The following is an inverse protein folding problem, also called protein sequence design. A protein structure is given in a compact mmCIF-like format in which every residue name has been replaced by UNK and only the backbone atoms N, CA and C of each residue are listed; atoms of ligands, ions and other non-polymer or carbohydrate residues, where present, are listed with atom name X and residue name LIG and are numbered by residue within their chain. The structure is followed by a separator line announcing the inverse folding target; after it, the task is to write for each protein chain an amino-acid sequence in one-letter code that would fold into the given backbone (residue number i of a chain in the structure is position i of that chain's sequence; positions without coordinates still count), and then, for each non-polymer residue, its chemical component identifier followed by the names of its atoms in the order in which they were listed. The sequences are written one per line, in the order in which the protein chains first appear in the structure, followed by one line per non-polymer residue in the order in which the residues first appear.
data_IF_440433814079
#
_entry.id   IF_440433814079
#
_cell.length_a   1.000
_cell.length_b   1.000
_cell.length_c   1.000
_cell.angle_alpha   90.00
_cell.angle_beta   90.00
_cell.angle_gamma   90.00
#
_symmetry.space_group_name_H-M   'P 1'
#
loop_
_entity.id
_entity.type
_entity.pdbx_description
1 polymer ?
#
# COMPACT_ATOMS: atom_id res chain seq x y z
N UNK A 1 9.89 43.28 16.08
CA UNK A 1 10.81 43.26 14.95
C UNK A 1 11.88 44.28 14.98
N UNK A 2 13.52 43.63 15.40
CA UNK A 2 14.49 44.88 15.12
C UNK A 2 15.04 44.96 13.60
N UNK A 3 14.98 46.20 13.27
CA UNK A 3 15.38 46.44 12.35
C UNK A 3 16.53 45.78 11.71
N UNK A 4 17.08 45.25 10.78
CA UNK A 4 18.27 44.51 9.84
C UNK A 4 19.03 45.87 9.97
N UNK A 5 20.54 45.86 10.01
CA UNK A 5 21.63 46.84 9.29
C UNK A 5 21.33 47.24 8.08
N UNK A 6 21.81 48.25 7.72
CA UNK A 6 21.44 48.21 6.23
C UNK A 6 22.98 47.77 4.96
N UNK A 7 23.81 46.95 5.80
CA UNK A 7 24.85 46.55 5.12
C UNK A 7 24.12 45.27 4.60
N UNK A 8 23.30 44.48 5.38
CA UNK A 8 22.28 42.78 4.55
C UNK A 8 21.56 43.42 3.53
N UNK A 9 20.90 44.86 3.70
CA UNK A 9 19.83 44.99 2.29
C UNK A 9 20.05 44.81 1.18
N UNK A 10 21.68 44.51 0.76
CA UNK A 10 22.31 45.27 -0.37
C UNK A 10 22.92 43.51 -0.83
N UNK A 11 22.51 42.39 -0.05
CA UNK A 11 22.95 41.01 -0.45
C UNK A 11 21.60 40.51 -1.03
N UNK A 12 20.18 41.21 -0.98
CA UNK A 12 18.93 40.73 -1.42
C UNK A 12 19.00 40.75 -3.00
N UNK A 13 19.53 41.84 -3.29
CA UNK A 13 19.72 42.57 -5.20
C UNK A 13 19.72 40.89 -5.77
N UNK A 14 21.10 40.15 -5.38
CA UNK A 14 21.84 39.32 -5.96
C UNK A 14 20.69 38.19 -6.70
N UNK A 15 21.29 38.11 -7.74
CA UNK A 15 20.06 36.83 -9.04
C UNK A 15 19.90 35.89 -8.03
N UNK A 16 21.49 35.11 -7.44
CA UNK A 16 21.50 34.07 -7.59
C UNK A 16 20.78 33.79 -5.44
N UNK A 17 21.24 34.70 -5.02
CA UNK A 17 20.59 34.64 -3.44
C UNK A 17 18.89 34.60 -3.31
N UNK A 18 18.31 35.41 -4.60
CA UNK A 18 16.98 35.54 -4.47
C UNK A 18 16.41 34.01 -5.44
N UNK A 19 16.81 33.32 -6.22
CA UNK A 19 16.48 32.56 -6.35
C UNK A 19 17.05 30.97 -5.26
N UNK A 20 17.97 30.99 -4.47
CA UNK A 20 18.24 30.20 -3.48
C UNK A 20 16.80 30.89 -2.17
N UNK A 21 16.89 31.88 -2.01
CA UNK A 21 15.97 31.94 -0.68
C UNK A 21 14.41 31.16 -1.31
N UNK A 22 14.06 31.66 -2.53
CA UNK A 22 13.19 31.32 -3.14
C UNK A 22 12.91 29.58 -3.52
N UNK A 23 13.25 28.97 -3.42
CA UNK A 23 13.64 27.46 -3.42
C UNK A 23 13.51 26.64 -2.23
N UNK A 24 14.08 27.36 -1.38
CA UNK A 24 14.64 26.97 0.23
C UNK A 24 13.04 26.97 0.64
N UNK A 25 11.80 28.45 0.01
CA UNK A 25 10.85 28.73 0.69
C UNK A 25 9.87 27.61 -0.07
N UNK A 26 10.32 27.23 -0.77
CA UNK A 26 9.08 27.18 -1.75
C UNK A 26 9.25 25.28 -1.35
N UNK A 27 10.29 24.94 -0.70
CA UNK A 27 10.96 23.08 -0.31
C UNK A 27 9.76 22.99 0.84
N UNK A 28 9.89 24.10 1.54
CA UNK A 28 9.87 24.50 3.19
C UNK A 28 7.91 24.22 2.81
N UNK A 29 7.43 24.78 2.49
CA UNK A 29 5.87 25.18 1.56
C UNK A 29 5.42 23.34 0.90
N UNK A 30 5.88 23.03 -0.01
CA UNK A 30 6.15 21.66 -0.08
C UNK A 30 6.24 20.63 0.58
N UNK A 31 6.91 20.99 1.55
CA UNK A 31 7.34 19.72 2.90
C UNK A 31 5.63 19.81 3.45
N UNK A 32 5.51 20.56 3.97
CA UNK A 32 4.37 21.18 4.44
C UNK A 32 2.69 20.36 4.03
N UNK A 33 2.62 20.26 2.67
CA UNK A 33 1.89 20.12 1.72
C UNK A 33 1.85 18.89 1.21
N UNK A 34 2.87 17.96 1.47
CA UNK A 34 3.16 16.76 1.44
C UNK A 34 2.44 15.92 2.85
N UNK A 35 3.21 16.60 3.69
CA UNK A 35 2.32 16.09 5.22
C UNK A 35 1.37 15.96 5.56
N UNK A 36 0.68 17.11 5.29
CA UNK A 36 -0.81 17.43 5.10
C UNK A 36 -1.91 15.81 4.27
N UNK A 37 -1.22 15.95 2.94
CA UNK A 37 -2.09 14.40 2.43
C UNK A 37 -1.49 13.74 3.00
N UNK A 38 -0.10 13.33 3.30
CA UNK A 38 0.20 11.54 4.36
C UNK A 38 -0.97 12.01 6.09
N UNK A 39 -0.79 13.10 6.36
CA UNK A 39 -1.81 12.39 7.49
C UNK A 39 -2.74 12.18 7.28
N UNK A 40 -3.91 13.07 6.26
CA UNK A 40 -4.89 12.67 5.78
C UNK A 40 -5.60 11.04 5.12
N UNK A 41 -4.57 10.10 4.09
CA UNK A 41 -4.04 9.60 3.85
C UNK A 41 -4.32 8.75 4.30
N UNK A 42 -3.52 8.45 5.32
CA UNK A 42 -3.45 7.85 6.77
C UNK A 42 -4.40 7.29 7.29
N UNK A 43 -5.11 8.35 7.83
CA UNK A 43 -6.53 7.99 8.24
C UNK A 43 -7.06 7.37 7.55
N UNK A 44 -7.46 7.75 6.19
CA UNK A 44 -8.21 6.73 5.11
C UNK A 44 -7.70 5.61 4.75
N UNK A 45 -6.69 4.98 5.28
CA UNK A 45 -5.93 3.51 4.77
C UNK A 45 -6.62 2.69 5.78
N UNK A 46 -6.96 3.21 6.65
CA UNK A 46 -7.60 1.93 7.84
C UNK A 46 -8.95 1.63 7.35
N UNK A 47 -9.75 3.07 6.72
CA UNK A 47 -11.20 2.82 6.58
C UNK A 47 -11.33 1.77 4.95
N UNK A 48 -10.07 1.51 4.46
CA UNK A 48 -10.04 0.95 3.26
C UNK A 48 -9.10 -0.04 2.96
N UNK A 49 -9.36 -0.45 4.44
CA UNK A 49 -7.97 -1.71 4.87
C UNK A 49 -8.90 -3.05 3.45
N UNK A 50 -7.64 -3.44 2.85
CA UNK A 50 -8.23 -4.56 1.77
C UNK A 50 -8.50 -5.76 2.61
N UNK A 51 -7.58 -6.23 4.02
CA UNK A 51 -7.85 -7.39 4.92
C UNK A 51 -8.63 -7.53 5.66
N UNK A 52 -9.32 -6.41 6.06
CA UNK A 52 -10.72 -6.26 6.86
C UNK A 52 -11.77 -5.58 6.66
N UNK A 53 -11.64 -4.76 6.33
CA UNK A 53 -13.12 -4.05 5.92
C UNK A 53 -13.59 -3.84 5.01
N UNK A 54 -12.93 -4.18 3.76
CA UNK A 54 -13.02 -4.37 2.16
C UNK A 54 -13.75 -6.44 1.89
N UNK A 55 -12.67 -7.14 2.81
CA UNK A 55 -13.07 -8.48 2.24
C UNK A 55 -14.07 -9.06 3.32
N UNK A 56 -14.42 -7.88 4.72
CA UNK A 56 -15.79 -8.21 5.45
C UNK A 56 -16.77 -7.69 4.52
N UNK A 57 -16.87 -6.54 3.95
CA UNK A 57 -18.02 -6.21 3.31
C UNK A 57 -18.61 -6.81 1.82
N UNK A 58 -17.35 -7.46 0.84
CA UNK A 58 -17.74 -8.29 -0.08
C UNK A 58 -18.49 -9.42 1.09
N UNK A 59 -18.01 -10.08 2.07
CA UNK A 59 -18.64 -11.36 2.54
C UNK A 59 -20.00 -11.02 3.26
N UNK A 60 -20.44 -9.88 3.57
CA UNK A 60 -21.49 -9.32 4.19
C UNK A 60 -22.92 -9.28 3.21
N UNK A 61 -22.15 -9.18 2.05
CA UNK A 61 -22.72 -8.65 0.55
C UNK A 61 -23.53 -10.60 0.62
N UNK A 62 -22.94 -10.86 0.65
CA UNK A 62 -23.03 -12.79 0.46
C UNK A 62 -21.80 -13.08 -0.42
N UNK A 63 -20.65 -12.86 -0.71
CA UNK A 63 -19.78 -12.92 -1.15
C UNK A 63 -18.82 -14.22 -0.95
N UNK A 64 -18.32 -15.16 -1.65
CA UNK A 64 -17.48 -15.79 -1.40
C UNK A 64 -15.88 -16.21 -1.02
N UNK A 65 -15.14 -17.07 -1.09
CA UNK A 65 -13.86 -16.98 -0.46
C UNK A 65 -13.15 -16.43 -2.10
N UNK A 66 -13.95 -16.83 -2.99
CA UNK A 66 -13.34 -16.07 -4.48
C UNK A 66 -13.69 -14.80 -4.97
N UNK A 67 -14.63 -14.39 -4.29
CA UNK A 67 -15.13 -12.69 -4.28
C UNK A 67 -13.83 -11.87 -3.34
N UNK A 68 -13.45 -12.81 -2.56
CA UNK A 68 -12.53 -12.05 -1.41
C UNK A 68 -11.16 -12.25 -2.25
N UNK A 69 -10.72 -12.93 -3.41
CA UNK A 69 -9.74 -13.26 -3.88
C UNK A 69 -9.46 -12.44 -4.94
N UNK A 70 -10.68 -12.30 -5.95
CA UNK A 70 -10.99 -11.40 -7.01
C UNK A 70 -10.52 -9.96 -6.78
N UNK A 71 -11.28 -9.89 -4.97
CA UNK A 71 -11.21 -8.45 -5.01
C UNK A 71 -9.48 -7.78 -4.34
N UNK A 72 -8.82 -8.83 -3.85
CA UNK A 72 -7.65 -8.48 -3.53
C UNK A 72 -6.86 -8.56 -5.01
N UNK A 73 -6.76 -9.36 -5.70
CA UNK A 73 -6.43 -9.15 -7.31
C UNK A 73 -6.76 -8.02 -7.92
N UNK A 74 -7.85 -7.32 -8.06
CA UNK A 74 -8.21 -5.80 -8.16
C UNK A 74 -7.50 -4.84 -7.65
N UNK A 75 -7.74 -4.87 -5.89
CA UNK A 75 -6.91 -3.91 -5.11
C UNK A 75 -5.61 -3.92 -5.44
N UNK A 76 -4.75 -4.84 -5.36
CA UNK A 76 -3.28 -4.76 -5.33
C UNK A 76 -2.81 -5.00 -6.67
N UNK A 77 -3.36 -6.05 -7.70
CA UNK A 77 -2.58 -6.61 -8.65
C UNK A 77 -3.05 -5.57 -9.74
N UNK A 78 -4.14 -5.20 -10.26
CA UNK A 78 -4.74 -4.09 -11.24
C UNK A 78 -3.71 -3.06 -11.28
N UNK A 79 -2.96 -2.16 -9.88
CA UNK A 79 -1.74 -1.66 -10.30
C UNK A 79 -1.04 -1.59 -10.98
N UNK A 80 -0.66 -3.34 -10.50
CA UNK A 80 0.76 -3.41 -11.02
C UNK A 80 0.94 -3.71 -12.53
N UNK A 81 -0.26 -4.02 -13.07
CA UNK A 81 -0.87 -4.27 -14.21
C UNK A 81 -0.95 -2.71 -15.18
N UNK A 82 -1.56 -1.78 -14.65
CA UNK A 82 -1.62 -0.18 -15.13
C UNK A 82 -0.58 0.45 -14.63
N UNK A 83 0.00 0.33 -13.47
CA UNK A 83 1.24 1.05 -13.62
C UNK A 83 2.45 1.43 -14.95
N UNK A 84 2.23 0.59 -15.38
CA UNK A 84 3.27 0.45 -16.88
C UNK A 84 2.69 1.15 -17.42
N UNK A 85 1.51 1.15 -17.71
CA UNK A 85 0.75 2.17 -18.98
C UNK A 85 0.81 3.78 -18.92
N UNK A 86 0.51 3.56 -17.35
CA UNK A 86 0.95 5.16 -16.75
C UNK A 86 1.93 5.55 -16.89
N UNK A 87 2.72 5.00 -16.62
CA UNK A 87 4.12 5.35 -16.58
C UNK A 87 4.77 6.03 -17.93
N UNK A 88 4.53 4.87 -18.88
CA UNK A 88 4.76 5.81 -20.54
C UNK A 88 3.98 7.21 -20.88
N UNK A 89 2.69 6.76 -20.09
CA UNK A 89 1.50 8.31 -21.01
C UNK A 89 2.13 9.33 -20.15
N UNK A 90 2.87 9.30 -18.62
CA UNK A 90 3.17 10.38 -18.27
C UNK A 90 4.76 10.83 -18.05
N UNK A 91 5.27 9.78 -18.57
CA UNK A 91 6.34 10.59 -19.40
C UNK A 91 6.48 10.92 -20.24
N UNK A 92 5.97 11.29 -21.02
CA UNK A 92 5.54 12.37 -21.63
C UNK A 92 5.19 13.87 -21.45
N UNK A 93 4.94 13.80 -19.91
CA UNK A 93 4.70 15.46 -19.33
C UNK A 93 5.52 16.22 -18.56
N UNK A 94 5.89 17.57 -19.11
CA UNK A 94 6.51 18.13 -17.99
C UNK A 94 6.01 18.70 -16.51
N UNK A 95 4.36 18.82 -16.84
CA UNK A 95 3.68 18.73 -15.66
C UNK A 95 2.93 17.77 -15.45
N UNK A 96 2.85 17.47 -14.24
CA UNK A 96 2.46 16.17 -13.38
C UNK A 96 1.18 16.08 -12.30
N UNK A 97 1.02 17.74 -11.56
CA UNK A 97 0.18 17.96 -11.01
C UNK A 97 -1.49 18.07 -11.32
N UNK A 98 -1.72 18.18 -12.71
CA UNK A 98 -3.45 18.17 -13.09
C UNK A 98 -3.26 16.23 -13.18
N UNK A 99 -2.44 15.84 -13.29
CA UNK A 99 -2.60 13.89 -13.21
C UNK A 99 -2.61 13.56 -12.06
N UNK A 100 -2.02 13.94 -11.04
CA UNK A 100 -1.77 13.80 -10.04
C UNK A 100 -3.60 14.24 -8.86
N UNK A 101 -4.03 15.37 -9.44
CA UNK A 101 -5.06 15.63 -8.89
C UNK A 101 -6.55 14.92 -9.31
N UNK A 102 -6.26 14.33 -10.52
CA UNK A 102 -7.17 13.79 -11.70
C UNK A 102 -7.14 12.39 -10.65
N UNK A 103 -6.44 12.03 -10.24
CA UNK A 103 -5.76 10.38 -10.00
C UNK A 103 -6.62 10.38 -8.66
N UNK A 104 -5.96 11.20 -8.23
CA UNK A 104 -7.02 11.23 -6.17
C UNK A 104 -8.67 11.85 -6.19
N UNK A 105 -9.05 12.85 -7.00
CA UNK A 105 -10.61 12.89 -7.70
C UNK A 105 -11.25 11.78 -7.78
N UNK A 106 -10.53 11.00 -8.72
CA UNK A 106 -11.19 9.58 -9.17
C UNK A 106 -11.42 8.52 -7.67
N UNK A 107 -10.39 8.69 -7.11
CA UNK A 107 -10.08 7.65 -5.92
C UNK A 107 -11.13 8.57 -4.54
N UNK A 108 -11.47 9.80 -4.52
CA UNK A 108 -12.90 9.97 -4.06
C UNK A 108 -13.75 9.90 -4.60
N UNK A 109 -14.07 9.93 -6.03
CA UNK A 109 -15.89 9.14 -6.74
C UNK A 109 -15.74 7.91 -6.09
N UNK A 110 -14.62 7.36 -6.40
CA UNK A 110 -14.77 5.57 -6.11
C UNK A 110 -15.19 5.83 -4.70
N UNK A 111 -14.71 5.99 -3.45
CA UNK A 111 -14.97 6.47 -2.52
C UNK A 111 -16.77 6.57 -1.81
N UNK A 112 -16.86 7.91 -2.19
CA UNK A 112 -18.07 8.43 -2.57
C UNK A 112 -18.84 7.99 -3.06
N UNK A 113 -18.81 6.69 -4.63
CA UNK A 113 -19.86 6.04 -4.86
C UNK A 113 -20.40 4.89 -4.51
N UNK A 114 -19.05 4.39 -3.93
CA UNK A 114 -19.20 3.00 -3.24
C UNK A 114 -20.19 3.46 -1.43
N UNK A 115 -19.73 4.65 -1.20
CA UNK A 115 -20.65 4.88 0.08
C UNK A 115 -22.32 4.90 -0.49
N UNK A 116 -22.52 6.11 -1.91
CA UNK A 116 -23.54 6.11 -2.25
C UNK A 116 -24.32 4.22 -2.35
N UNK A 117 -23.77 3.33 -2.91
CA UNK A 117 -23.88 2.18 -3.37
C UNK A 117 -24.71 1.68 -2.66
N UNK A 118 -23.86 1.56 -1.29
CA UNK A 118 -24.58 0.83 -0.22
C UNK A 118 -25.78 1.42 0.71
N UNK A 119 -25.61 3.19 0.44
CA UNK A 119 -27.05 3.62 0.86
C UNK A 119 -28.47 2.75 0.09
N UNK A 120 -28.27 2.74 -1.16
CA UNK A 120 -28.90 1.69 -1.83
C UNK A 120 -29.17 0.72 -1.51
N UNK A 121 -28.11 -0.25 -0.93
CA UNK A 121 -28.11 -1.75 -0.78
C UNK A 121 -29.25 -2.55 -0.42
N UNK A 122 -30.04 -2.06 -0.05
CA UNK A 122 -31.29 -2.95 0.97
C UNK A 122 -32.08 -2.82 -0.21
N UNK A 123 -32.25 -2.20 -1.15
CA UNK A 123 -32.95 -2.39 -2.82
C UNK A 123 -32.84 -2.70 -3.54
N UNK A 124 -31.22 -3.50 -3.27
CA UNK A 124 -30.26 -3.67 -4.57
C UNK A 124 -30.28 -5.25 -4.54
N UNK A 125 -30.67 -5.41 -6.12
CA UNK A 125 -29.73 -7.57 -5.87
C UNK A 125 -28.20 -7.81 -5.47
N UNK A 126 -27.95 -8.44 -4.83
CA UNK A 126 -26.70 -8.73 -4.18
C UNK A 126 -25.56 -9.15 -5.16
N UNK A 127 -25.77 -9.22 -6.49
CA UNK A 127 -25.10 -9.88 -7.64
C UNK A 127 -24.84 -8.52 -8.16
N UNK A 128 -26.05 -7.44 -8.28
CA UNK A 128 -25.65 -6.38 -9.00
C UNK A 128 -24.91 -5.13 -7.61
N UNK A 129 -24.90 -5.28 -6.99
CA UNK A 129 -24.60 -4.59 -5.48
C UNK A 129 -23.17 -4.98 -5.26
N UNK A 130 -22.53 -6.23 -5.72
CA UNK A 130 -21.13 -6.65 -5.20
C UNK A 130 -20.44 -6.33 -7.03
N UNK A 131 -21.39 -6.68 -8.49
CA UNK A 131 -20.29 -5.95 -9.26
C UNK A 131 -20.27 -4.45 -8.95
N UNK A 132 -20.89 -3.65 -8.43
CA UNK A 132 -20.98 -2.15 -8.13
C UNK A 132 -19.57 -2.05 -7.45
N UNK A 133 -19.95 -2.51 -6.39
CA UNK A 133 -18.56 -2.84 -5.14
C UNK A 133 -16.86 -3.10 -6.25
N UNK A 134 -16.98 -3.95 -6.95
CA UNK A 134 -15.87 -4.60 -7.49
C UNK A 134 -15.66 -2.93 -8.44
N UNK A 135 -16.43 -2.85 -9.33
CA UNK A 135 -15.99 -1.40 -10.23
C UNK A 135 -15.84 -0.13 -9.96
N UNK A 136 -16.08 -0.04 -8.11
CA UNK A 136 -15.53 0.98 -7.91
C UNK A 136 -14.11 0.74 -6.97
N UNK A 137 -13.85 -0.59 -6.26
CA UNK A 137 -12.43 -1.05 -6.16
C UNK A 137 -11.80 -1.32 -7.35
N UNK A 138 -12.11 -1.27 -8.58
CA UNK A 138 -11.24 -1.13 -9.64
C UNK A 138 -10.60 0.39 -9.97
N UNK A 139 -11.68 0.88 -9.73
CA UNK A 139 -11.45 2.96 -10.34
C UNK A 139 -10.27 2.91 -9.25
N UNK A 140 -10.60 2.83 -7.74
CA UNK A 140 -10.18 3.13 -7.05
C UNK A 140 -8.76 2.87 -6.91
N UNK A 141 -8.08 1.44 -7.27
CA UNK A 141 -6.98 0.76 -7.67
C UNK A 141 -6.31 1.25 -8.49
N UNK A 142 -7.02 1.44 -9.82
CA UNK A 142 -5.86 2.34 -11.14
C UNK A 142 -5.83 3.77 -10.76
N UNK A 143 -6.93 4.39 -10.56
CA UNK A 143 -6.84 5.66 -10.21
C UNK A 143 -5.28 6.10 -9.05
N UNK A 144 -5.48 5.28 -8.02
CA UNK A 144 -4.57 5.07 -7.11
C UNK A 144 -2.91 4.74 -7.94
N UNK A 145 -2.91 3.77 -8.70
CA UNK A 145 -1.51 3.67 -9.61
C UNK A 145 -1.14 4.98 -10.45
N UNK A 146 -2.21 5.49 -10.92
CA UNK A 146 -1.82 6.60 -11.56
C UNK A 146 -1.50 7.84 -10.83
N UNK A 147 -2.17 8.19 -9.85
CA UNK A 147 -1.83 8.81 -8.63
C UNK A 147 -0.34 8.73 -8.19
N UNK A 148 -0.04 7.57 -8.24
CA UNK A 148 1.40 7.00 -7.30
C UNK A 148 2.25 7.79 -8.07
N UNK A 149 2.35 7.49 -9.19
CA UNK A 149 3.54 7.70 -10.39
C UNK A 149 3.74 9.11 -10.32
N UNK A 150 2.77 9.95 -10.57
CA UNK A 150 2.64 11.65 -10.47
C UNK A 150 3.31 12.16 -9.17
N UNK A 151 2.72 11.70 -8.01
CA UNK A 151 3.65 11.77 -6.91
C UNK A 151 4.74 12.01 -6.49
N UNK A 152 5.36 10.42 -7.07
CA UNK A 152 6.68 9.91 -6.94
C UNK A 152 7.33 11.30 -7.81
N UNK A 153 6.87 10.99 -8.55
CA UNK A 153 7.59 12.41 -9.77
C UNK A 153 7.82 13.76 -9.02
N UNK A 154 6.77 14.45 -8.64
CA UNK A 154 6.87 15.48 -8.25
C UNK A 154 7.20 15.64 -6.58
N UNK A 155 7.25 14.56 -6.00
CA UNK A 155 7.95 14.64 -4.42
C UNK A 155 9.82 14.61 -4.71
N UNK A 156 9.95 14.07 -5.96
CA UNK A 156 11.25 13.77 -6.20
C UNK A 156 11.90 15.08 -6.94
N UNK A 157 10.76 16.14 -7.32
CA UNK A 157 11.09 17.42 -7.77
C UNK A 157 11.28 18.37 -6.47
N UNK A 158 9.93 18.19 -5.53
CA UNK A 158 9.82 19.10 -5.06
C UNK A 158 10.80 19.34 -3.95
N UNK A 159 10.89 18.51 -3.45
CA UNK A 159 12.29 17.98 -1.85
C UNK A 159 13.49 17.99 -2.39
N UNK A 160 14.33 18.60 -1.80
CA UNK A 160 15.92 18.51 -2.02
C UNK A 160 16.22 16.96 -1.20
N UNK A 161 17.25 16.19 -1.71
CA UNK A 161 17.77 14.64 -1.46
C UNK A 161 17.48 14.82 0.05
N UNK A 162 18.19 15.90 1.04
CA UNK A 162 18.24 16.27 2.15
C UNK A 162 17.41 15.82 3.08
N UNK A 163 16.46 16.89 2.54
CA UNK A 163 15.21 17.24 3.33
C UNK A 163 14.24 15.44 2.70
N UNK A 164 13.99 15.04 1.81
CA UNK A 164 13.51 14.08 1.97
C UNK A 164 13.32 12.59 2.89
N UNK A 165 14.84 12.55 3.63
CA UNK A 165 15.06 11.51 4.43
C UNK A 165 13.52 12.04 5.83
N UNK A 166 13.99 13.02 5.87
CA UNK A 166 13.24 13.75 7.13
C UNK A 166 11.86 14.06 6.42
N UNK A 167 11.40 14.14 6.04
CA UNK A 167 9.76 14.09 5.36
C UNK A 167 9.39 12.54 5.52
N UNK A 168 10.39 11.70 4.90
CA UNK A 168 9.65 10.09 5.10
C UNK A 168 9.37 9.52 6.42
N UNK A 169 10.63 10.01 7.35
CA UNK A 169 10.67 9.68 9.14
C UNK A 169 9.43 10.58 9.61
N UNK A 170 9.00 11.83 9.50
CA UNK A 170 7.75 13.08 10.24
C UNK A 170 6.59 11.92 9.17
N UNK A 171 6.63 11.66 8.06
CA UNK A 171 5.55 10.74 7.09
C UNK A 171 5.22 9.61 8.28
N UNK A 172 6.00 9.13 8.41
CA UNK A 172 5.51 7.71 9.15
C UNK A 172 5.51 7.67 10.48
N UNK A 173 5.89 8.55 11.30
CA UNK A 173 5.41 8.49 12.89
C UNK A 173 4.27 9.47 12.75
N UNK A 174 3.89 10.57 11.63
CA UNK A 174 2.44 10.84 11.59
C UNK A 174 1.32 9.42 11.30
N UNK A 175 1.67 8.82 10.31
CA UNK A 175 0.51 8.16 9.93
C UNK A 175 0.58 6.64 10.98
N UNK A 176 1.43 6.43 11.63
CA UNK A 176 1.30 5.13 12.97
C UNK A 176 0.39 6.10 13.54
N UNK A 177 0.42 7.13 14.47
CA UNK A 177 -0.72 7.80 14.98
C UNK A 177 -1.68 8.10 14.21
N UNK A 178 -2.11 8.47 13.14
CA UNK A 178 -3.35 8.61 12.28
C UNK A 178 -4.18 7.42 12.36
N UNK A 179 -3.07 5.73 11.79
CA UNK A 179 -3.88 4.91 11.40
C UNK A 179 -4.38 4.17 12.95
N UNK A 180 -3.57 4.48 14.04
CA UNK A 180 -4.39 3.92 15.29
C UNK A 180 -5.77 4.55 15.29
N UNK A 181 -5.72 5.75 15.11
CA UNK A 181 -6.99 6.38 15.87
C UNK A 181 -8.03 6.11 14.80
N UNK A 182 -7.48 6.22 13.61
CA UNK A 182 -8.62 5.85 12.55
C UNK A 182 -9.23 4.30 12.82
N UNK A 183 -8.50 3.67 13.33
CA UNK A 183 -8.93 1.99 13.83
C UNK A 183 -9.97 2.07 14.92
N UNK A 184 -9.65 2.41 15.82
CA UNK A 184 -11.00 3.33 16.78
C UNK A 184 -12.14 3.74 16.11
N UNK A 185 -12.06 4.71 15.27
CA UNK A 185 -13.19 5.24 14.84
C UNK A 185 -13.57 3.87 13.89
N UNK A 186 -13.12 3.42 13.12
CA UNK A 186 -13.74 2.47 12.30
C UNK A 186 -14.55 1.15 12.83
N UNK A 187 -13.69 0.52 13.93
CA UNK A 187 -14.20 -0.28 14.87
C UNK A 187 -15.52 0.25 15.79
N UNK A 188 -15.47 1.26 16.20
CA UNK A 188 -16.66 1.95 16.65
C UNK A 188 -18.10 2.09 15.20
N UNK A 189 -18.07 2.17 14.65
CA UNK A 189 -18.67 2.19 13.78
C UNK A 189 -19.03 1.05 13.33
N UNK A 190 -18.41 0.22 12.74
CA UNK A 190 -18.80 -1.34 12.28
C UNK A 190 -19.57 -1.77 13.43
N UNK A 191 -19.06 -1.50 14.79
CA UNK A 191 -20.15 -1.98 16.18
C UNK A 191 -21.32 -1.25 16.21
N UNK A 192 -21.52 0.36 16.14
CA UNK A 192 -22.52 0.78 16.68
C UNK A 192 -23.74 0.64 15.74
N UNK A 193 -22.98 1.10 14.13
CA UNK A 193 -24.12 0.78 13.10
C UNK A 193 -24.81 -0.40 12.52
N UNK A 194 -25.80 -1.18 11.80
CA UNK A 194 -25.87 -1.91 11.45
C UNK A 194 -25.41 -2.48 9.75
N UNK A 195 -24.95 -2.92 9.17
CA UNK A 195 -25.39 -3.20 7.95
C UNK A 195 -26.54 -2.81 7.33
N UNK A 196 -26.19 -2.52 5.55
CA UNK A 196 -25.23 -1.53 5.07
C UNK A 196 -24.77 -0.63 5.99
N UNK A 197 -25.26 0.23 6.61
CA UNK A 197 -25.44 1.57 7.41
C UNK A 197 -23.99 1.92 7.59
N UNK A 198 -22.98 1.34 8.58
CA UNK A 198 -21.89 1.15 8.73
C UNK A 198 -20.75 1.25 7.99
N UNK A 199 -20.82 0.24 6.72
CA UNK A 199 -19.54 0.22 5.26
C UNK A 199 -19.57 1.66 4.99
N UNK A 200 -21.19 1.89 4.26
CA UNK A 200 -21.93 3.40 3.59
C UNK A 200 -21.00 4.73 4.76
N UNK A 201 -21.02 4.45 5.75
CA UNK A 201 -20.70 6.09 6.73
C UNK A 201 -18.96 5.59 6.72
N UNK A 202 -18.49 4.89 6.75
CA UNK A 202 -17.08 4.44 6.84
C UNK A 202 -16.57 4.84 5.66
N UNK A 203 -16.98 4.35 4.13
CA UNK A 203 -16.74 5.11 3.03
C UNK A 203 -16.81 6.25 2.63
N UNK A 204 -18.31 7.10 3.05
CA UNK A 204 -18.36 8.52 3.36
C UNK A 204 -17.46 9.14 3.87
N UNK A 205 -16.89 8.96 5.50
CA UNK A 205 -15.98 9.45 5.95
C UNK A 205 -14.73 9.25 5.05
N UNK A 206 -14.28 8.17 4.62
CA UNK A 206 -12.90 7.95 3.87
C UNK A 206 -12.62 8.61 2.20
N UNK A 207 -13.78 9.30 1.71
CA UNK A 207 -14.04 10.13 0.81
C UNK A 207 -13.65 11.77 1.27
N UNK A 208 -14.22 11.67 2.34
CA UNK A 208 -13.92 13.37 2.86
C UNK A 208 -12.95 13.75 3.02
N UNK A 209 -12.23 12.40 3.85
CA UNK A 209 -10.64 12.91 4.32
C UNK A 209 -10.05 12.52 3.56
N UNK A 210 -10.34 11.66 2.24
CA UNK A 210 -9.54 11.87 1.24
C UNK A 210 -9.67 13.35 0.31
N UNK A 211 -10.88 13.88 0.46
CA UNK A 211 -11.19 15.00 -0.30
C UNK A 211 -10.33 15.94 0.32
N UNK A 212 -10.34 16.48 1.79
CA UNK A 212 -9.79 17.04 2.43
C UNK A 212 -7.68 16.96 2.15
N UNK A 213 -7.21 15.87 2.30
CA UNK A 213 -5.83 15.67 1.63
C UNK A 213 -5.55 16.25 0.48
N UNK A 214 -6.63 16.71 -0.84
CA UNK A 214 -6.34 16.75 -1.75
C UNK A 214 -5.64 18.70 -2.04
N UNK A 215 -6.52 19.37 -0.75
CA UNK A 215 -5.60 20.37 -0.04
C UNK A 215 -4.68 20.69 -0.30
N UNK A 216 -3.40 19.70 -0.09
CA UNK A 216 -2.14 19.68 0.07
C UNK A 216 -1.68 19.44 -1.48
N UNK A 217 -2.00 18.99 -2.33
CA UNK A 217 -1.73 19.03 -3.22
C UNK A 217 -1.96 20.37 -3.92
N UNK A 218 -2.99 20.60 -4.20
CA UNK A 218 -3.51 21.92 -4.75
C UNK A 218 -2.60 23.33 -3.97
N UNK A 219 -2.08 22.80 -2.81
CA UNK A 219 -0.95 23.90 -2.14
C UNK A 219 0.58 23.41 -2.84
N UNK A 220 0.88 22.62 -3.53
CA UNK A 220 2.47 22.04 -4.16
C UNK A 220 2.90 22.99 -5.31
N UNK A 221 3.53 23.30 -5.07
CA UNK A 221 4.16 24.20 -6.42
C UNK A 221 4.88 23.09 -7.35
N UNK A 222 4.54 22.90 -8.39
CA UNK A 222 5.88 21.52 -9.23
C UNK A 222 6.32 22.63 -9.94
N UNK A 223 8.06 21.94 -10.19
CA UNK A 223 8.95 22.65 -10.96
C UNK A 223 8.50 21.89 -12.58
N UNK A 224 8.67 22.57 -13.57
CA UNK A 224 8.50 21.87 -14.73
C UNK A 224 9.81 20.29 -15.12
N UNK A 225 9.50 19.36 -15.14
CA UNK A 225 10.34 17.95 -15.65
C UNK A 225 10.90 18.09 -16.67
N UNK A 226 12.01 17.20 -16.83
CA UNK A 226 12.35 16.43 -18.34
C UNK A 226 11.11 15.85 -18.92
N UNK A 227 11.04 15.65 -20.39
CA UNK A 227 9.92 14.69 -21.29
C UNK A 227 11.03 13.89 -21.40
N UNK A 228 10.66 12.39 -21.36
CA UNK A 228 11.44 11.25 -21.71
C UNK A 228 10.72 10.49 -22.62
N UNK A 229 10.97 10.41 -24.01
CA UNK A 229 10.08 9.34 -25.15
C UNK A 229 9.67 7.99 -24.42
N UNK A 230 8.36 7.67 -25.00
CA UNK A 230 8.09 6.43 -24.89
C UNK A 230 8.96 5.63 -25.35
N UNK A 231 9.42 5.52 -26.39
CA UNK A 231 10.82 4.89 -26.64
C UNK A 231 11.70 4.33 -26.01
N UNK A 232 12.25 5.24 -24.56
CA UNK A 232 12.74 4.69 -23.65
C UNK A 232 12.00 3.59 -22.90
N UNK A 233 10.77 3.70 -22.43
CA UNK A 233 10.54 2.75 -22.00
C UNK A 233 10.02 1.47 -22.87
N UNK A 234 9.70 1.56 -23.59
CA UNK A 234 9.54 0.01 -24.94
C UNK A 234 11.12 -0.36 -24.54
N UNK A 235 12.52 0.17 -24.78
CA UNK A 235 13.63 -0.80 -24.83
C UNK A 235 14.03 -0.87 -23.12
N UNK A 236 13.53 -0.61 -22.26
CA UNK A 236 13.83 -0.87 -21.12
C UNK A 236 12.81 -2.28 -21.17
N UNK A 237 11.66 -2.55 -21.26
CA UNK A 237 10.94 -3.46 -21.35
C UNK A 237 11.40 -5.01 -22.31
N UNK A 238 12.08 -4.29 -23.80
CA UNK A 238 12.18 -5.30 -24.43
C UNK A 238 14.06 -5.75 -23.84
N UNK A 239 14.47 -4.98 -23.05
CA UNK A 239 15.72 -5.52 -22.15
C UNK A 239 16.14 -6.52 -20.81
N UNK A 240 14.19 -6.24 -20.49
CA UNK A 240 14.27 -7.44 -19.09
C UNK A 240 14.63 -8.63 -19.32
N UNK A 241 14.54 -9.69 -20.11
CA UNK A 241 15.11 -10.51 -20.44
C UNK A 241 16.42 -10.88 -20.21
N UNK A 242 17.29 -9.70 -20.61
CA UNK A 242 18.85 -10.01 -20.98
C UNK A 242 19.46 -9.03 -19.76
N UNK A 243 18.60 -8.43 -18.72
CA UNK A 243 18.89 -7.84 -17.33
C UNK A 243 19.12 -8.98 -16.80
N UNK A 244 17.56 -9.92 -16.65
CA UNK A 244 17.46 -10.69 -15.81
C UNK A 244 18.89 -11.99 -15.39
N UNK A 245 19.21 -12.27 -16.92
CA UNK A 245 19.64 -13.15 -17.25
C UNK A 245 21.45 -12.65 -16.59
N UNK A 246 22.04 -11.42 -16.62
CA UNK A 246 23.59 -11.07 -15.99
C UNK A 246 23.30 -10.67 -14.71
N UNK A 247 21.80 -10.23 -14.20
CA UNK A 247 22.27 -9.45 -13.03
C UNK A 247 21.23 -10.51 -12.21
N UNK A 248 22.31 -11.94 -11.44
CA UNK A 248 21.55 -12.75 -10.65
C UNK A 248 20.77 -12.25 -9.14
N UNK A 249 21.16 -11.12 -8.69
CA UNK A 249 20.58 -10.48 -7.80
C UNK A 249 19.54 -9.62 -7.99
N UNK A 250 19.28 -9.35 -9.26
CA UNK A 250 17.75 -8.80 -9.21
C UNK A 250 16.82 -10.21 -9.46
N UNK A 251 17.70 -11.06 -9.89
CA UNK A 251 16.45 -12.54 -10.13
C UNK A 251 16.05 -13.21 -9.27
N UNK A 252 17.04 -13.01 -8.41
CA UNK A 252 16.87 -13.70 -6.92
C UNK A 252 15.90 -12.57 -6.40
N UNK A 253 16.06 -11.33 -5.95
CA UNK A 253 15.01 -10.49 -5.72
C UNK A 253 13.81 -10.71 -6.45
N UNK A 254 13.10 -11.21 -7.41
CA UNK A 254 12.21 -10.94 -7.79
C UNK A 254 11.61 -12.33 -7.55
N UNK A 255 12.54 -13.84 -7.31
CA UNK A 255 12.06 -14.94 -6.81
C UNK A 255 11.47 -15.05 -5.31
N UNK A 256 12.13 -13.45 -4.58
CA UNK A 256 12.32 -13.21 -3.05
C UNK A 256 10.81 -12.82 -3.28
N UNK A 257 10.47 -12.00 -3.74
CA UNK A 257 9.04 -11.23 -3.77
C UNK A 257 7.92 -11.63 -4.35
N UNK A 258 7.78 -12.47 -5.41
CA UNK A 258 6.87 -13.68 -5.85
C UNK A 258 6.94 -14.85 -4.73
N UNK A 259 7.46 -15.32 -4.21
CA UNK A 259 7.51 -16.10 -3.46
C UNK A 259 6.85 -15.70 -1.83
N UNK A 260 7.85 -14.45 -1.06
CA UNK A 260 7.15 -14.02 -0.12
C UNK A 260 5.75 -13.41 -0.26
N UNK A 261 5.17 -12.90 -1.50
CA UNK A 261 4.38 -11.85 -1.45
C UNK A 261 2.73 -12.50 -1.08
N UNK A 262 3.19 -14.28 -1.41
CA UNK A 262 2.25 -15.22 -0.82
C UNK A 262 1.98 -14.51 1.10
N UNK A 263 2.53 -14.73 1.51
CA UNK A 263 2.67 -14.37 3.01
C UNK A 263 1.52 -12.80 3.20
N UNK A 264 1.18 -12.01 2.12
CA UNK A 264 0.19 -10.88 2.17
C UNK A 264 -0.55 -10.98 1.89
N UNK A 265 -1.14 -11.52 0.64
CA UNK A 265 -2.14 -11.77 -0.21
C UNK A 265 -3.00 -13.02 0.42
N UNK A 266 -2.72 -13.99 1.25
CA UNK A 266 -3.23 -14.83 2.04
C UNK A 266 -4.22 -14.21 3.39
N UNK A 267 -3.55 -13.21 4.29
CA UNK A 267 -4.02 -12.41 4.95
C UNK A 267 -5.62 -12.04 4.90
N UNK A 268 -6.29 -11.58 3.66
CA UNK A 268 -7.58 -11.11 3.44
C UNK A 268 -8.61 -12.75 3.54
N UNK A 269 -8.03 -13.89 3.44
CA UNK A 269 -8.68 -15.10 3.34
C UNK A 269 -9.10 -15.72 4.85
N UNK A 270 -8.32 -14.85 6.10
CA UNK A 270 -8.00 -15.35 7.44
C UNK A 270 -9.87 -14.73 7.97
N UNK A 271 -10.46 -13.63 7.39
CA UNK A 271 -11.44 -12.93 7.38
C UNK A 271 -12.53 -14.31 7.24
N UNK A 272 -12.47 -14.59 5.73
CA UNK A 272 -13.58 -15.42 5.19
C UNK A 272 -13.70 -17.12 6.08
N UNK A 273 -11.67 -17.50 6.10
CA UNK A 273 -12.03 -18.72 7.50
C UNK A 273 -12.68 -17.74 8.87
N UNK A 274 -12.93 -16.98 9.35
CA UNK A 274 -13.35 -16.73 10.78
C UNK A 274 -15.04 -16.66 10.70
N UNK A 275 -15.30 -16.01 8.91
CA UNK A 275 -16.65 -16.19 8.78
C UNK A 275 -17.16 -17.46 8.62
N UNK A 276 -16.15 -18.42 8.24
CA UNK A 276 -16.77 -19.94 7.50
C UNK A 276 -16.77 -20.60 9.15
N UNK A 277 -15.45 -20.49 10.63
CA UNK A 277 -16.09 -20.71 11.58
C UNK A 277 -16.67 -20.54 12.64
N UNK A 278 -16.63 -19.07 12.70
CA UNK A 278 -17.28 -18.30 14.14
C UNK A 278 -18.33 -16.76 13.69
N UNK A 279 -18.84 -17.62 12.66
CA UNK A 279 -19.46 -15.78 11.56
C UNK A 279 -18.92 -14.88 12.00
N UNK A 280 -19.68 -13.65 11.57
CA UNK A 280 -18.91 -12.61 11.11
C UNK A 280 -19.45 -11.04 11.46
N UNK A 281 -19.64 -11.12 12.82
CA UNK A 281 -20.14 -9.62 13.57
C UNK A 281 -19.24 -8.11 13.44
N UNK A 282 -19.65 -7.14 13.80
CA UNK A 282 -19.69 -5.93 13.80
C UNK A 282 -18.47 -6.10 14.89
N UNK A 283 -18.17 -6.91 16.09
CA UNK A 283 -17.06 -6.60 16.98
C UNK A 283 -16.03 -7.37 16.57
N UNK A 284 -16.19 -9.09 15.93
CA UNK A 284 -15.15 -9.39 15.24
C UNK A 284 -14.32 -8.46 13.86
N UNK A 285 -14.89 -7.56 13.48
CA UNK A 285 -14.68 -6.88 12.08
C UNK A 285 -13.71 -6.08 12.89
N UNK A 286 -14.32 -5.36 13.86
CA UNK A 286 -13.74 -4.11 14.45
C UNK A 286 -12.46 -4.64 15.16
N UNK A 287 -12.47 -5.81 15.90
CA UNK A 287 -11.39 -5.94 16.90
C UNK A 287 -10.01 -6.38 15.60
N UNK A 288 -10.71 -7.64 14.68
CA UNK A 288 -9.50 -7.34 14.00
C UNK A 288 -8.48 -6.34 13.24
N UNK A 289 -9.52 -5.85 12.72
CA UNK A 289 -9.24 -4.40 12.19
C UNK A 289 -7.80 -3.76 13.19
N UNK A 290 -8.53 -3.38 14.30
CA UNK A 290 -7.80 -3.15 15.85
C UNK A 290 -6.21 -3.52 15.92
N UNK A 291 -6.19 -5.16 15.90
CA UNK A 291 -5.25 -5.83 15.81
C UNK A 291 -4.54 -5.60 15.28
N UNK A 292 -5.02 -5.82 14.01
CA UNK A 292 -3.97 -5.45 12.80
C UNK A 292 -2.77 -4.25 12.99
N UNK A 293 -3.64 -3.26 12.99
CA UNK A 293 -3.04 -1.63 13.19
C UNK A 293 -2.19 -2.20 14.59
N UNK A 294 -2.78 -2.19 15.82
CA UNK A 294 -1.51 -2.11 16.83
C UNK A 294 -0.42 -3.55 16.52
N UNK A 295 -0.55 -4.52 16.15
CA UNK A 295 0.64 -4.94 15.68
C UNK A 295 1.94 -4.46 14.52
N UNK A 296 0.89 -3.78 13.83
CA UNK A 296 1.91 -2.89 12.79
C UNK A 296 2.75 -1.90 13.55
N UNK A 297 1.82 -1.17 14.10
CA UNK A 297 2.46 -0.56 15.06
C UNK A 297 3.86 -0.80 16.14
N UNK A 298 3.36 -1.62 16.68
CA UNK A 298 4.21 -2.39 17.72
C UNK A 298 5.59 -2.69 17.05
N UNK A 299 5.28 -3.57 15.90
CA UNK A 299 6.36 -4.58 15.35
C UNK A 299 7.40 -3.68 14.93
N UNK A 300 7.36 -2.46 14.57
CA UNK A 300 8.21 -1.20 13.79
C UNK A 300 9.02 -1.24 14.44
N UNK A 301 9.28 -0.98 16.47
CA UNK A 301 10.01 -0.74 17.86
C UNK A 301 10.79 -2.35 17.19
N UNK A 302 10.25 -3.78 16.79
CA UNK A 302 11.07 -4.96 16.84
C UNK A 302 11.73 -4.96 15.34
N UNK A 303 11.39 -4.19 14.24
CA UNK A 303 11.83 -4.27 13.26
C UNK A 303 12.80 -2.85 13.16
N UNK A 304 12.85 -2.09 13.46
CA UNK A 304 14.27 -1.06 14.14
C UNK A 304 15.26 -2.06 14.73
N UNK A 305 14.84 -2.52 15.74
CA UNK A 305 16.11 -3.37 16.48
C UNK A 305 16.71 -4.67 15.45
N UNK A 306 16.21 -5.12 14.60
CA UNK A 306 16.50 -6.50 13.84
C UNK A 306 17.09 -5.66 12.60
N UNK A 307 16.96 -4.52 11.93
CA UNK A 307 17.21 -3.42 11.06
C UNK A 307 19.04 -3.21 11.24
N UNK A 308 18.68 -2.81 12.52
CA UNK A 308 20.56 -2.09 13.06
C UNK A 308 21.09 -3.71 13.28
N UNK A 309 20.99 -4.90 13.58
CA UNK A 309 21.95 -5.65 13.91
C UNK A 309 22.05 -6.31 12.39
N UNK A 310 20.86 -6.84 11.51
CA UNK A 310 21.17 -7.90 10.33
C UNK A 310 20.40 -7.45 9.16
N UNK A 311 20.50 -5.79 9.33
CA UNK A 311 19.99 -4.96 8.07
C UNK A 311 18.84 -5.46 7.88
N UNK A 312 18.57 -5.22 6.28
CA UNK A 312 16.71 -5.53 5.90
C UNK A 312 16.96 -7.00 5.34
N UNK A 313 18.16 -7.67 5.59
CA UNK A 313 18.13 -9.44 5.25
C UNK A 313 17.49 -9.92 6.57
N UNK A 314 17.74 -9.42 7.43
CA UNK A 314 17.33 -9.90 8.80
C UNK A 314 15.66 -9.55 9.07
N UNK A 315 14.81 -8.82 8.79
CA UNK A 315 13.51 -8.26 8.33
C UNK A 315 13.45 -9.12 6.98
N UNK A 316 13.69 -9.06 6.10
CA UNK A 316 13.04 -10.25 5.17
C UNK A 316 12.89 -11.61 5.56
N UNK A 317 13.86 -12.03 6.01
CA UNK A 317 13.90 -13.52 6.46
C UNK A 317 12.59 -13.73 7.83
N UNK A 318 12.72 -12.62 8.73
CA UNK A 318 11.41 -12.73 9.46
C UNK A 318 10.04 -12.78 9.20
N UNK A 319 10.21 -11.90 7.91
CA UNK A 319 8.66 -11.69 7.25
C UNK A 319 8.61 -12.98 6.45
N UNK A 320 9.60 -13.69 5.99
CA UNK A 320 9.11 -14.77 4.91
C UNK A 320 8.79 -16.06 6.20
N UNK A 321 9.78 -15.94 7.66
CA UNK A 321 9.22 -16.59 8.45
C UNK A 321 7.89 -17.17 9.33
N UNK A 322 7.40 -15.81 9.45
CA UNK A 322 5.98 -15.57 10.04
C UNK A 322 5.33 -15.63 8.89
N UNK A 323 5.82 -14.92 7.61
CA UNK A 323 4.51 -14.99 6.62
C UNK A 323 4.04 -16.67 6.37
N UNK A 324 4.62 -17.23 6.55
CA UNK A 324 4.76 -19.21 6.40
C UNK A 324 4.16 -19.75 7.49
N UNK A 325 4.84 -19.27 8.73
CA UNK A 325 3.52 -20.17 9.80
C UNK A 325 2.39 -19.73 10.43
N UNK A 326 2.27 -18.35 10.03
CA UNK A 326 0.70 -17.46 9.97
C UNK A 326 -0.18 -18.50 9.22
N UNK A 327 -0.40 -18.54 8.01
CA UNK A 327 -1.50 -19.47 7.36
C UNK A 327 -1.92 -20.92 8.67
N UNK A 328 -0.30 -21.42 8.92
CA UNK A 328 -0.46 -23.01 9.47
C UNK A 328 -1.25 -22.50 10.77
N UNK A 329 -0.65 -21.07 11.86
CA UNK A 329 -1.42 -21.32 12.82
C UNK A 329 -2.91 -20.61 12.76
N UNK A 330 -2.83 -20.11 11.54
CA UNK A 330 -4.81 -19.65 11.55
C UNK A 330 -5.40 -20.76 11.07
N UNK A 331 -5.22 -22.25 10.92
CA UNK A 331 -5.55 -23.29 10.72
C UNK A 331 -5.59 -23.61 12.16
N UNK A 332 -4.75 -24.00 12.60
CA UNK A 332 -5.05 -25.15 14.30
C UNK A 332 -6.23 -23.85 15.18
N UNK A 333 -5.71 -22.41 14.74
CA UNK A 333 -6.46 -21.45 15.84
C UNK A 333 -8.20 -21.00 15.41
N UNK A 334 -8.16 -21.81 13.95
CA UNK A 334 -9.84 -21.47 13.38
C UNK A 334 -10.32 -23.02 14.51
N UNK A 335 -9.55 -23.85 14.73
CA UNK A 335 -10.45 -25.16 16.15
C UNK A 335 -10.25 -24.67 16.68
N UNK A 336 -10.18 -23.39 17.44
CA UNK A 336 -10.46 -22.94 19.10
C UNK A 336 -11.63 -21.88 18.76
N UNK A 337 -11.57 -21.13 20.05
CA UNK A 337 -12.29 -20.08 20.38
C UNK A 337 -11.73 -18.99 19.49
N UNK A 338 -12.68 -18.11 19.26
CA UNK A 338 -12.98 -16.40 18.78
C UNK A 338 -11.98 -15.64 18.97
N UNK A 339 -11.93 -15.71 20.71
CA UNK A 339 -10.44 -15.18 20.95
C UNK A 339 -9.41 -15.44 21.09
N UNK A 340 -9.10 -16.81 20.91
CA UNK A 340 -7.40 -16.98 20.40
C UNK A 340 -7.28 -16.89 19.01
N UNK A 341 -8.57 -17.06 17.74
CA UNK A 341 -8.26 -16.46 16.30
C UNK A 341 -7.75 -15.44 16.21
N UNK A 342 -8.40 -14.39 16.81
CA UNK A 342 -8.39 -12.81 16.58
C UNK A 342 -6.67 -12.50 16.87
N UNK A 343 -6.01 -13.32 17.12
CA UNK A 343 -4.68 -12.88 17.89
C UNK A 343 -3.48 -13.05 15.94
N UNK A 344 -4.16 -14.21 15.35
CA UNK A 344 -3.85 -13.68 13.65
C UNK A 344 -4.02 -12.59 13.56
N UNK A 345 -4.84 -11.59 13.58
CA UNK A 345 -4.72 -10.38 12.99
C UNK A 345 -3.37 -9.28 13.90
N UNK A 346 -3.45 -9.52 14.76
CA UNK A 346 -2.18 -8.81 15.20
C UNK A 346 -0.88 -9.62 14.55
N UNK A 347 -0.93 -10.48 14.48
CA UNK A 347 0.35 -11.16 13.66
C UNK A 347 0.37 -11.01 12.82
N UNK A 348 -0.92 -10.74 11.16
CA UNK A 348 -0.71 -10.12 10.45
C UNK A 348 0.06 -8.52 10.13
N UNK A 349 -0.51 -7.88 11.19
CA UNK A 349 0.23 -6.53 11.39
C UNK A 349 1.54 -6.53 11.35
N UNK A 350 2.21 -7.51 11.89
CA UNK A 350 3.84 -7.62 12.00
C UNK A 350 4.58 -8.21 10.42
N UNK A 351 3.54 -8.88 10.16
CA UNK A 351 3.96 -9.49 8.59
C UNK A 351 3.79 -8.44 7.65
N UNK A 352 3.01 -7.76 7.61
CA UNK A 352 2.39 -6.42 6.85
C UNK A 352 3.70 -5.61 6.86
N UNK A 353 3.86 -5.21 8.02
CA UNK A 353 5.02 -4.09 8.45
C UNK A 353 6.38 -4.69 7.85
N UNK A 354 6.37 -6.05 8.00
CA UNK A 354 7.99 -6.13 7.86
C UNK A 354 7.97 -6.66 6.01
N UNK A 355 7.13 -6.86 5.94
CA UNK A 355 6.58 -7.34 4.19
C UNK A 355 7.25 -5.92 3.66
N UNK A 356 6.25 -4.66 3.91
CA UNK A 356 7.11 -3.55 3.43
C UNK A 356 8.02 -2.69 3.60
N UNK A 357 8.95 -3.11 4.58
CA UNK A 357 10.43 -2.46 5.24
C UNK A 357 11.23 -3.31 4.42
N UNK A 358 11.18 -4.54 4.36
CA UNK A 358 11.93 -5.50 3.94
C UNK A 358 12.20 -5.66 2.18
N UNK A 359 11.10 -5.69 1.14
CA UNK A 359 10.86 -5.44 0.08
C UNK A 359 11.78 -4.08 -0.32
N UNK A 360 11.32 -3.22 -0.14
CA UNK A 360 11.84 -1.73 -0.34
C UNK A 360 13.17 -1.65 -0.08
N UNK A 361 13.69 -1.80 1.48
CA UNK A 361 14.72 -2.80 2.01
C UNK A 361 16.21 -2.93 1.03
N UNK A 362 15.47 -4.15 0.61
CA UNK A 362 16.51 -4.85 0.04
C UNK A 362 16.56 -4.31 -1.40
N UNK A 363 15.65 -3.89 -2.05
CA UNK A 363 16.26 -3.09 -3.40
C UNK A 363 17.15 -2.16 -3.28
N UNK A 364 16.47 -1.09 -2.01
CA UNK A 364 17.76 -0.56 -1.77
C UNK A 364 19.37 -0.58 -1.67
N UNK A 365 19.54 -1.89 -0.87
CA UNK A 365 20.99 -2.52 -0.93
C UNK A 365 21.28 -3.26 -1.65
N UNK A 366 20.48 -3.44 -2.86
CA UNK A 366 21.16 -4.16 -4.54
C UNK A 366 21.56 -3.25 -5.36
N UNK A 367 20.61 -2.07 -5.08
CA UNK A 367 20.81 -1.06 -6.54
C UNK A 367 21.69 0.14 -5.83
N UNK A 368 21.63 0.61 -7.49
CA UNK A 368 22.73 2.06 -7.25
C UNK A 368 21.77 2.98 -7.38
N UNK A 369 21.65 4.63 -7.40
CA UNK A 369 21.06 5.96 -7.90
C UNK A 369 20.39 5.41 -9.17
N UNK A 370 21.83 5.28 -10.27
CA UNK A 370 20.88 5.27 -11.69
C UNK A 370 20.60 4.11 -12.01
N UNK A 371 20.50 2.36 -11.49
CA UNK A 371 19.57 1.67 -11.77
C UNK A 371 18.82 1.32 -10.67
N UNK A 372 18.10 1.88 -9.72
CA UNK A 372 17.26 1.52 -8.50
C UNK A 372 15.87 2.09 -9.48
N UNK A 373 15.55 2.81 -10.20
CA UNK A 373 14.22 2.96 -10.58
C UNK A 373 14.08 2.40 -12.07
N UNK A 374 14.55 1.81 -12.56
CA UNK A 374 14.99 0.29 -14.01
C UNK A 374 14.11 -0.54 -12.95
N UNK A 375 15.23 -1.10 -12.09
CA UNK A 375 15.13 -2.19 -11.37
C UNK A 375 13.27 -2.43 -10.20
N UNK A 376 13.22 -1.22 -9.73
CA UNK A 376 11.65 -0.96 -8.98
C UNK A 376 10.65 -1.24 -10.02
N UNK A 377 10.63 -0.61 -11.59
CA UNK A 377 9.90 -1.32 -12.52
C UNK A 377 9.98 -2.51 -12.96
N UNK A 378 10.95 -3.17 -12.94
CA UNK A 378 10.81 -4.17 -13.07
C UNK A 378 10.17 -5.47 -12.50
N UNK A 379 10.48 -4.72 -11.21
CA UNK A 379 10.57 -6.17 -10.13
C UNK A 379 8.89 -5.66 -9.92
N UNK A 380 8.45 -4.98 -10.11
CA UNK A 380 6.77 -4.41 -9.57
C UNK A 380 6.16 -5.08 -10.86
N UNK A 381 6.88 -5.02 -12.20
CA UNK A 381 5.66 -5.67 -13.10
C UNK A 381 5.86 -7.03 -13.31
N UNK A 382 6.72 -7.14 -12.77
CA UNK A 382 7.47 -9.16 -12.66
C UNK A 382 7.04 -9.81 -11.10
N UNK A 383 5.72 -8.83 -10.34
CA UNK A 383 6.18 -9.49 -8.99
C UNK A 383 3.88 -10.08 -9.59
N UNK A 384 4.16 -10.77 -10.44
CA UNK A 384 2.63 -11.46 -11.11
C UNK A 384 2.38 -12.62 -10.12
N UNK A 385 2.55 -12.85 -9.22
CA UNK A 385 1.95 -13.78 -7.84
C UNK A 385 1.12 -12.79 -7.02
N UNK A 386 1.65 -11.49 -6.41
CA UNK A 386 0.92 -11.38 -5.85
C UNK A 386 -0.44 -10.32 -6.37
N UNK A 387 -0.50 -10.48 -7.72
CA UNK A 387 -1.81 -10.27 -8.63
C UNK A 387 -2.60 -11.92 -8.84
N UNK A 388 -2.24 -12.85 -9.63
CA UNK A 388 -2.50 -13.62 -9.95
C UNK A 388 -2.95 -14.79 -8.30
N UNK A 389 -2.14 -14.79 -7.56
CA UNK A 389 -2.50 -15.99 -6.28
C UNK A 389 -3.77 -15.53 -5.77
N UNK A 390 -4.17 -14.63 -5.22
CA UNK A 390 -5.66 -14.24 -4.56
C UNK A 390 -6.68 -14.93 -5.58
N UNK A 391 -6.35 -15.18 -6.49
CA UNK A 391 -7.42 -15.41 -7.14
C UNK A 391 -7.91 -16.56 -7.36
N UNK A 392 -6.82 -17.73 -7.55
CA UNK A 392 -6.28 -18.84 -7.13
C UNK A 392 -6.69 -19.56 -6.40
N UNK A 393 -6.20 -18.57 -5.25
CA UNK A 393 -6.41 -19.24 -3.61
C UNK A 393 -7.62 -19.35 -3.57
N UNK A 394 -8.48 -18.54 -3.95
CA UNK A 394 -9.96 -17.67 -3.84
C UNK A 394 -10.97 -19.36 -4.79
N UNK A 395 -10.50 -19.46 -5.49
CA UNK A 395 -10.98 -20.50 -6.49
C UNK A 395 -10.70 -21.61 -5.95
N UNK A 396 -9.33 -22.13 -5.07
CA UNK A 396 -9.38 -23.35 -4.06
C UNK A 396 -9.68 -23.39 -2.97
N UNK A 397 -9.72 -22.53 -2.44
CA UNK A 397 -10.81 -22.42 -0.97
C UNK A 397 -12.22 -23.40 -1.12
N UNK A 398 -12.95 -22.30 -2.62
CA UNK A 398 -14.40 -22.78 -2.90
C UNK A 398 -14.34 -24.49 -3.17
N UNK A 399 -13.53 -24.63 -3.76
CA UNK A 399 -13.16 -26.18 -4.27
C UNK A 399 -13.19 -27.11 -3.41
N UNK A 400 -12.52 -26.95 -2.36
CA UNK A 400 -11.47 -27.54 -1.64
C UNK A 400 -11.63 -27.40 -0.29
N UNK A 401 -10.25 -26.49 0.33
CA UNK A 401 -10.65 -25.78 1.72
C UNK A 401 -9.57 -25.34 1.70
N UNK A 402 -9.98 -24.21 3.26
CA UNK A 402 -8.80 -23.65 3.39
C UNK A 402 -7.17 -23.93 3.79
N UNK A 403 -7.32 -25.34 4.80
CA UNK A 403 -6.35 -26.22 4.67
C UNK A 403 -5.76 -26.30 3.85
N UNK A 404 -6.55 -26.57 2.16
CA UNK A 404 -5.38 -27.23 0.98
C UNK A 404 -4.42 -25.59 0.68
N UNK A 405 -5.26 -24.51 0.60
CA UNK A 405 -4.14 -23.23 0.11
C UNK A 405 -3.22 -22.72 1.27
N UNK A 406 -3.53 -22.91 2.69
CA UNK A 406 -2.89 -22.65 3.51
C UNK A 406 -1.73 -23.79 3.48
N UNK A 407 -1.79 -24.59 3.48
CA UNK A 407 -0.62 -25.95 3.41
C UNK A 407 0.04 -25.55 2.45
N UNK A 408 0.05 -25.33 1.20
CA UNK A 408 0.43 -25.29 0.03
C UNK A 408 1.29 -23.74 0.04
N UNK A 409 0.53 -22.60 0.34
CA UNK A 409 1.19 -21.34 0.64
C UNK A 409 2.60 -21.42 1.52
N UNK A 410 2.22 -22.12 2.49
CA UNK A 410 3.51 -22.12 3.21
C UNK A 410 4.75 -22.62 3.11
N UNK A 411 4.87 -23.42 2.47
CA UNK A 411 6.41 -23.83 1.72
C UNK A 411 6.79 -23.15 0.73
N UNK A 412 5.71 -22.58 0.03
CA UNK A 412 6.58 -21.45 -1.00
C UNK A 412 6.90 -20.09 -0.38
N UNK A 413 5.73 -19.73 0.61
CA UNK A 413 6.47 -18.17 1.19
C UNK A 413 8.11 -18.80 1.80
N UNK A 414 8.08 -20.13 2.84
CA UNK A 414 9.35 -20.44 3.32
C UNK A 414 10.60 -20.23 2.32
N UNK A 415 10.60 -21.71 1.23
CA UNK A 415 11.47 -21.11 -0.30
C UNK A 415 11.99 -19.54 -0.97
N UNK A 416 11.15 -18.17 -0.29
CA UNK A 416 11.88 -16.87 -0.19
C UNK A 416 12.94 -17.00 0.39
N UNK A 417 13.26 -17.68 1.69
CA UNK A 417 14.48 -17.93 2.44
C UNK A 417 15.52 -18.38 1.84
N UNK A 418 15.47 -19.18 0.95
CA UNK A 418 16.52 -19.62 -0.33
C UNK A 418 16.73 -18.84 -1.17
N UNK A 419 16.09 -17.94 -1.94
CA UNK A 419 16.28 -16.91 -2.52
C UNK A 419 17.15 -15.17 -2.02
N UNK A 420 16.80 -15.82 -0.70
CA UNK A 420 16.64 -14.28 0.18
C UNK A 420 18.62 -14.43 0.37
N UNK A 421 19.13 -15.93 0.65
CA UNK A 421 20.11 -16.19 1.19
C UNK A 421 21.50 -16.09 -0.24
N UNK A 422 20.92 -16.18 -1.35
CA UNK A 422 21.54 -15.68 -2.70
C UNK A 422 21.55 -14.59 -2.87
N UNK A 423 20.73 -13.50 -2.58
CA UNK A 423 21.64 -11.57 -2.52
C UNK A 423 22.40 -11.55 -1.83
N UNK A 424 23.29 -10.95 -2.42
CA UNK A 424 24.05 -10.03 -2.33
C UNK A 424 24.04 -8.21 -2.01
N UNK A 425 23.66 -8.15 -0.59
CA UNK A 425 23.97 -6.89 -0.46
C UNK A 425 25.11 -6.09 -0.40
N UNK A 426 25.43 -4.79 -0.85
CA UNK A 426 26.37 -4.23 -1.08
C UNK A 426 26.67 -3.66 0.37
N UNK A 427 27.89 -3.65 0.88
CA UNK A 427 28.15 -3.79 1.85
C UNK A 427 28.00 -2.29 2.73
#
# INVERSE_FOLDING_TARGET
MPLLPPSRQKDISNPLLKKIIVDVNNSRHNFIAFLWHALFLAFVTTFIDVNTVFSSLVLKIGGSSFHVGMLTGIAVGLPLVTQLLFAGFLAGRTRKKPFLLMGIYLRVLSLAGMGYTLAIAEKSDPSILMFTVFLWVGLFATSGAFAGISYTDILGKALPKSERRRFLISKQAIASVAMLSSALVVRHLVIALPYPKNYMVIFIIAAALLFIATGGFWAIREAPGKVSPLSRMLKVLKAIPHVLKNDKNLSNYILLINASSLGLTVIPFYIALSKARFGLSGHQIGNYLLLQFVGMALSTIIWKKIANRYKFKGISFCYALMGGLLPLLALVLSRTSIDFFQWIFFFSGFVISAGKISIEGILLEITTNDNRAIYAGISGTLSLTTAIFPLIAGMLIERYTFSTVFIFASPVIFSSIFFLKRIQCKP
#
